data_IF_004966407132
#
_entry.id   IF_004966407132
#
_cell.length_a   1.000
_cell.length_b   1.000
_cell.length_c   1.000
_cell.angle_alpha   90.00
_cell.angle_beta   90.00
_cell.angle_gamma   90.00
#
_symmetry.space_group_name_H-M   'P 1'
#
loop_
_entity.id
_entity.type
_entity.pdbx_description
1 polymer ?
#
# COMPACT_ATOMS: atom_id res chain seq x y z
N UNK A 1 -6.54 -23.56 -34.82
CA UNK A 1 -6.92 -23.38 -33.55
C UNK A 1 -8.16 -21.79 -33.44
N UNK A 2 -8.61 -21.98 -33.14
CA UNK A 2 -9.50 -20.87 -33.36
C UNK A 2 -9.55 -20.59 -31.52
N UNK A 3 -9.30 -19.27 -31.19
CA UNK A 3 -8.76 -18.71 -29.76
C UNK A 3 -10.54 -18.38 -29.46
N UNK A 4 -10.79 -18.88 -28.13
CA UNK A 4 -12.31 -18.58 -27.24
C UNK A 4 -11.71 -16.90 -27.10
N UNK A 5 -12.43 -16.16 -27.87
CA UNK A 5 -12.91 -14.65 -27.55
C UNK A 5 -14.03 -15.11 -26.43
N UNK A 6 -13.27 -15.43 -25.35
CA UNK A 6 -14.16 -15.22 -23.63
C UNK A 6 -14.62 -13.67 -24.13
N UNK A 7 -16.01 -13.28 -24.13
CA UNK A 7 -16.27 -12.23 -24.15
C UNK A 7 -16.67 -12.16 -22.88
N UNK A 8 -15.09 -10.40 -22.91
CA UNK A 8 -15.00 -9.61 -21.76
C UNK A 8 -16.13 -9.27 -21.43
N UNK A 9 -16.72 -9.46 -20.44
CA UNK A 9 -18.49 -9.01 -20.01
C UNK A 9 -18.14 -7.43 -19.41
N UNK A 10 -16.80 -6.82 -19.87
CA UNK A 10 -16.65 -5.91 -19.48
C UNK A 10 -17.95 -4.28 -20.47
N UNK A 11 -17.90 -3.09 -19.82
CA UNK A 11 -18.52 -2.48 -20.60
C UNK A 11 -17.54 -1.88 -21.38
N UNK A 12 -18.21 -1.77 -22.49
CA UNK A 12 -17.60 -1.75 -23.83
C UNK A 12 -16.82 0.00 -24.16
N UNK A 13 -16.55 0.89 -22.86
CA UNK A 13 -16.10 1.84 -22.43
C UNK A 13 -14.82 2.11 -23.28
N UNK A 14 -14.67 3.32 -23.10
CA UNK A 14 -13.08 3.84 -23.81
C UNK A 14 -12.03 3.57 -23.06
N UNK A 15 -12.88 3.07 -21.08
CA UNK A 15 -11.67 2.87 -20.48
C UNK A 15 -11.12 1.24 -20.71
N UNK A 16 -11.89 0.79 -20.60
CA UNK A 16 -11.39 -0.88 -20.75
C UNK A 16 -10.88 -0.87 -22.18
N UNK A 17 -11.67 -0.25 -23.52
CA UNK A 17 -10.52 -0.64 -24.36
C UNK A 17 -9.47 0.09 -24.73
N UNK A 18 -8.44 0.72 -23.68
CA UNK A 18 -7.37 1.56 -23.22
C UNK A 18 -6.77 0.63 -22.75
N UNK A 19 -7.48 -0.19 -21.79
CA UNK A 19 -6.40 -1.45 -20.40
C UNK A 19 -6.39 -2.69 -21.48
N UNK A 20 -7.41 -3.31 -21.84
CA UNK A 20 -7.60 -4.44 -22.16
C UNK A 20 -7.47 -4.80 -23.98
N UNK A 21 -7.40 -3.61 -24.65
CA UNK A 21 -7.97 -3.73 -26.11
C UNK A 21 -6.52 -4.06 -26.89
N UNK A 22 -6.55 -4.99 -28.05
CA UNK A 22 -5.34 -5.32 -28.87
C UNK A 22 -4.89 -4.65 -29.71
N UNK A 23 -4.95 -3.06 -30.05
CA UNK A 23 -4.80 -2.07 -31.01
C UNK A 23 -3.31 -2.00 -30.82
N UNK A 24 -2.43 -1.91 -32.07
CA UNK A 24 -1.45 -1.63 -32.34
C UNK A 24 -1.15 0.28 -31.78
N UNK A 25 -0.03 0.48 -30.95
CA UNK A 25 0.44 1.84 -30.64
C UNK A 25 0.12 2.09 -28.73
N UNK A 26 -0.89 0.78 -28.27
CA UNK A 26 -1.40 0.87 -26.71
C UNK A 26 0.44 0.18 -26.49
N UNK A 27 0.54 0.25 -25.15
CA UNK A 27 1.37 -0.35 -24.38
C UNK A 27 1.30 -1.61 -24.24
N UNK A 28 2.64 -2.56 -24.22
CA UNK A 28 2.44 -4.02 -24.47
C UNK A 28 1.69 -4.27 -23.40
N UNK A 29 0.62 -5.28 -23.52
CA UNK A 29 0.02 -6.05 -23.01
C UNK A 29 0.39 -6.36 -21.56
N UNK A 30 1.49 -7.05 -21.75
CA UNK A 30 2.05 -7.64 -20.25
C UNK A 30 2.46 -6.20 -19.10
N UNK A 31 2.69 -4.90 -19.73
CA UNK A 31 2.69 -3.85 -18.82
C UNK A 31 1.64 -3.72 -18.00
N UNK A 32 0.43 -3.50 -19.04
CA UNK A 32 -0.78 -2.87 -18.59
C UNK A 32 -1.67 -4.21 -17.70
N UNK A 33 -0.86 -5.82 -17.90
CA UNK A 33 -1.01 -6.81 -17.05
C UNK A 33 -0.41 -5.92 -15.57
N UNK A 34 0.94 -5.94 -15.48
CA UNK A 34 1.01 -5.46 -14.30
C UNK A 34 0.84 -4.32 -13.78
N UNK A 35 0.70 -3.35 -14.32
CA UNK A 35 0.05 -2.40 -14.02
C UNK A 35 -1.29 -2.31 -13.35
N UNK A 36 -2.36 -3.42 -14.17
CA UNK A 36 -3.67 -3.99 -13.05
C UNK A 36 -3.15 -4.60 -11.81
N UNK A 37 -2.30 -5.55 -12.01
CA UNK A 37 -2.08 -6.03 -10.69
C UNK A 37 -1.43 -5.31 -9.68
N UNK A 38 -0.39 -4.51 -9.74
CA UNK A 38 -0.39 -3.31 -9.02
C UNK A 38 -1.65 -2.75 -8.45
N UNK A 39 -2.18 -2.32 -9.14
CA UNK A 39 -3.45 -0.97 -9.23
C UNK A 39 -4.56 -1.97 -8.15
N UNK A 40 -4.39 -3.13 -8.33
CA UNK A 40 -5.83 -4.24 -7.67
C UNK A 40 -5.38 -4.52 -6.23
N UNK A 41 -3.97 -4.37 -6.14
CA UNK A 41 -3.12 -4.62 -4.48
C UNK A 41 -2.78 -3.84 -3.57
N UNK A 42 -3.98 -3.78 -2.79
CA UNK A 42 -3.93 -2.90 -1.41
C UNK A 42 -2.76 -3.24 -0.64
N UNK A 43 -2.39 -2.16 0.01
CA UNK A 43 -0.55 -3.13 1.20
C UNK A 43 -1.55 -2.33 2.57
N UNK A 44 -1.62 -3.58 3.51
CA UNK A 44 -1.64 -3.04 4.94
C UNK A 44 -0.36 -2.83 5.43
N UNK A 45 -0.04 -1.91 6.39
CA UNK A 45 0.63 -1.34 7.16
C UNK A 45 0.08 -2.37 8.82
N UNK A 46 0.78 -2.75 9.23
CA UNK A 46 -0.15 -2.97 10.82
C UNK A 46 0.73 -2.44 12.07
N UNK A 47 0.13 -2.28 13.07
CA UNK A 47 0.07 -1.15 14.13
C UNK A 47 1.80 -1.55 14.90
N UNK A 48 2.57 -0.23 15.23
CA UNK A 48 3.96 -0.61 15.51
C UNK A 48 4.08 -1.03 17.04
N UNK A 49 5.00 -2.19 17.16
CA UNK A 49 5.22 -3.08 18.31
C UNK A 49 6.25 -2.08 18.97
N UNK A 50 5.51 -1.88 20.32
CA UNK A 50 6.74 -0.98 21.56
C UNK A 50 7.86 -1.68 22.06
N UNK A 51 8.95 -1.14 21.52
CA UNK A 51 10.37 -1.44 22.85
C UNK A 51 10.61 -0.75 23.79
N UNK A 52 10.49 -0.93 25.07
CA UNK A 52 10.95 -0.10 25.70
C UNK A 52 12.52 0.02 26.46
N UNK A 53 12.97 1.01 26.21
CA UNK A 53 14.37 1.15 26.50
C UNK A 53 14.91 1.99 27.86
N UNK A 54 15.21 0.83 29.24
CA UNK A 54 15.25 1.77 30.25
C UNK A 54 16.46 2.67 29.66
N UNK A 55 17.02 4.20 30.46
CA UNK A 55 18.11 4.76 30.39
C UNK A 55 18.22 5.70 31.89
N UNK A 56 19.59 4.89 32.56
CA UNK A 56 19.53 5.74 33.78
C UNK A 56 20.46 7.10 33.06
N UNK A 57 19.63 8.27 33.50
CA UNK A 57 20.70 9.37 33.02
C UNK A 57 20.13 10.30 34.30
N UNK A 58 21.70 11.25 34.63
CA UNK A 58 20.96 12.09 35.38
C UNK A 58 20.19 13.23 35.26
N UNK A 59 19.78 13.93 36.38
CA UNK A 59 18.25 14.84 36.25
C UNK A 59 18.29 16.51 35.59
N UNK A 60 18.33 15.75 33.95
CA UNK A 60 17.88 17.16 33.62
C UNK A 60 17.44 16.93 32.14
N UNK A 61 17.21 15.86 31.79
CA UNK A 61 16.63 15.62 29.80
C UNK A 61 14.79 15.60 30.19
N UNK A 62 14.42 16.19 29.05
CA UNK A 62 13.03 16.06 29.27
C UNK A 62 12.25 14.96 28.05
N UNK A 63 11.74 14.11 29.03
CA UNK A 63 11.28 13.35 27.51
C UNK A 63 10.23 13.63 26.19
N UNK A 64 10.61 13.41 24.92
CA UNK A 64 9.84 14.01 24.17
C UNK A 64 9.02 12.93 23.70
N UNK A 65 7.53 12.99 24.16
CA UNK A 65 6.77 11.97 23.90
C UNK A 65 6.36 11.53 22.26
N UNK A 66 6.42 10.54 21.60
CA UNK A 66 6.49 10.61 20.20
C UNK A 66 5.15 9.71 19.79
N UNK A 67 4.20 10.09 19.01
CA UNK A 67 2.84 9.73 18.54
C UNK A 67 2.85 8.37 18.08
N UNK A 68 2.01 7.38 18.70
CA UNK A 68 2.35 6.10 17.97
C UNK A 68 1.72 5.86 16.65
N UNK A 69 2.50 4.89 16.30
CA UNK A 69 2.32 5.18 14.51
C UNK A 69 0.84 3.56 14.74
N UNK A 70 -0.29 4.13 14.26
CA UNK A 70 -1.31 3.12 13.95
C UNK A 70 -1.20 2.46 12.25
N UNK A 71 -1.97 1.37 12.56
CA UNK A 71 -1.97 0.87 11.27
C UNK A 71 -2.87 1.45 10.15
N UNK A 72 -2.63 0.91 8.79
CA UNK A 72 -2.91 2.06 7.39
C UNK A 72 -2.85 0.57 6.77
N UNK A 73 -3.92 1.58 5.73
CA UNK A 73 -4.22 0.77 4.49
C UNK A 73 -4.09 1.84 3.28
N UNK A 74 -3.38 1.41 2.66
CA UNK A 74 -3.16 2.10 1.19
C UNK A 74 -3.21 1.48 0.23
N UNK A 75 -4.69 1.75 -0.68
CA UNK A 75 -5.32 1.73 -1.65
C UNK A 75 -4.47 2.23 -3.02
N UNK A 76 -4.31 1.94 -3.67
CA UNK A 76 -3.57 3.15 -5.26
C UNK A 76 -4.73 2.62 -5.50
N UNK A 77 -4.53 4.37 -5.93
CA UNK A 77 -5.74 5.55 -6.94
C UNK A 77 -5.15 6.06 -8.40
N UNK A 78 -4.01 6.19 -8.64
CA UNK A 78 -3.29 6.63 -9.07
C UNK A 78 -3.56 5.62 -10.58
N UNK A 79 -3.99 6.66 -11.62
CA UNK A 79 -4.27 5.56 -13.17
C UNK A 79 -2.89 5.96 -13.91
N UNK A 80 -2.93 4.75 -14.38
CA UNK A 80 -1.76 5.16 -15.37
C UNK A 80 -2.06 6.19 -16.26
N UNK A 81 -1.09 6.87 -17.40
CA UNK A 81 -1.24 7.82 -18.14
C UNK A 81 -1.75 7.23 -19.75
N UNK A 82 -1.25 6.10 -20.03
CA UNK A 82 -1.85 5.18 -20.77
C UNK A 82 -3.29 4.90 -20.87
N UNK A 83 -4.36 4.90 -19.58
CA UNK A 83 -5.59 4.93 -19.19
C UNK A 83 -6.45 5.91 -19.43
N UNK A 84 -6.11 6.91 -20.17
CA UNK A 84 -6.37 8.42 -19.72
C UNK A 84 -7.81 8.78 -19.57
N UNK A 85 -8.61 7.59 -20.34
CA UNK A 85 -10.21 7.93 -20.30
C UNK A 85 -10.53 7.44 -19.20
N UNK A 86 -9.90 6.95 -18.20
CA UNK A 86 -10.29 5.58 -16.60
C UNK A 86 -10.47 6.95 -15.53
N UNK A 87 -11.15 6.73 -14.95
CA UNK A 87 -11.14 6.90 -13.34
C UNK A 87 -10.40 5.41 -12.66
N UNK A 88 -10.37 6.15 -10.98
CA UNK A 88 -9.03 4.79 -10.11
C UNK A 88 -10.67 3.34 -10.39
N UNK A 89 -12.09 3.78 -10.49
CA UNK A 89 -13.15 2.90 -10.26
C UNK A 89 -13.34 2.02 -11.49
N UNK A 90 -13.01 2.58 -12.67
CA UNK A 90 -13.19 2.67 -14.05
C UNK A 90 -11.87 1.12 -14.37
N UNK A 91 -10.96 1.43 -13.81
CA UNK A 91 -9.47 1.43 -14.27
C UNK A 91 -9.83 -0.21 -13.27
N UNK A 92 -9.83 -0.13 -12.15
CA UNK A 92 -10.39 -1.21 -11.47
C UNK A 92 -11.58 -2.32 -12.38
N UNK A 93 -12.29 -1.77 -12.51
CA UNK A 93 -13.52 -2.44 -13.06
C UNK A 93 -12.53 -3.43 -14.46
N UNK A 94 -12.08 -2.42 -15.10
CA UNK A 94 -11.09 -2.84 -16.30
C UNK A 94 -10.68 -3.88 -16.01
N UNK A 95 -9.82 -3.82 -15.02
CA UNK A 95 -8.89 -4.70 -14.46
C UNK A 95 -9.65 -6.44 -13.83
N UNK A 96 -10.70 -6.08 -13.19
CA UNK A 96 -11.79 -7.16 -12.79
C UNK A 96 -11.83 -7.86 -13.85
N UNK A 97 -12.34 -7.08 -14.98
CA UNK A 97 -12.81 -7.76 -16.31
C UNK A 97 -11.55 -8.41 -16.99
N UNK A 98 -10.26 -7.97 -17.06
CA UNK A 98 -9.63 -9.02 -17.43
C UNK A 98 -9.01 -9.94 -16.32
N UNK A 99 -9.63 -10.16 -15.36
CA UNK A 99 -9.68 -11.51 -14.44
C UNK A 99 -8.31 -11.43 -13.26
N UNK A 100 -8.04 -9.72 -13.23
CA UNK A 100 -6.99 -9.23 -12.48
C UNK A 100 -7.55 -9.21 -11.25
N UNK A 101 -7.72 -9.87 -10.21
CA UNK A 101 -8.56 -10.10 -9.00
C UNK A 101 -7.96 -8.99 -7.49
N UNK A 102 -8.65 -8.33 -7.08
CA UNK A 102 -8.48 -7.42 -5.84
C UNK A 102 -7.55 -8.42 -4.91
N UNK A 103 -6.04 -7.81 -4.38
CA UNK A 103 -5.13 -8.53 -3.80
C UNK A 103 -4.99 -7.35 -2.48
N UNK A 104 -4.42 -8.26 -1.30
CA UNK A 104 -3.76 -7.79 -0.16
C UNK A 104 -2.71 -7.86 0.19
N UNK A 105 -1.41 -7.15 0.08
CA UNK A 105 -0.63 -7.50 0.64
C UNK A 105 -0.41 -6.66 1.91
N UNK A 106 0.53 -7.81 3.08
CA UNK A 106 1.03 -7.02 4.60
C UNK A 106 2.42 -6.59 4.68
N UNK A 107 2.70 -5.46 4.72
CA UNK A 107 3.82 -4.53 4.92
C UNK A 107 4.79 -5.29 6.30
N UNK A 108 5.88 -4.81 6.49
CA UNK A 108 6.51 -5.41 7.36
C UNK A 108 6.41 -4.38 8.96
N UNK A 109 6.04 -5.20 9.74
CA UNK A 109 5.36 -4.04 11.48
C UNK A 109 6.73 -3.29 11.60
N UNK A 110 6.42 -2.00 11.59
CA UNK A 110 6.66 -1.28 12.18
C UNK A 110 7.58 -1.09 13.70
N UNK A 111 7.96 -0.84 14.26
CA UNK A 111 9.27 -0.61 15.93
C UNK A 111 8.88 0.99 16.49
N UNK A 112 8.14 1.11 17.35
CA UNK A 112 8.51 1.87 17.84
C UNK A 112 9.63 1.69 19.49
N UNK A 113 10.45 2.80 19.60
CA UNK A 113 11.49 2.84 21.07
C UNK A 113 10.73 3.79 21.64
N UNK A 114 10.37 2.97 22.83
CA UNK A 114 10.25 4.74 24.03
C UNK A 114 11.48 4.53 24.89
N UNK A 115 11.63 5.21 24.95
CA UNK A 115 13.22 5.52 26.16
C UNK A 115 12.18 5.92 27.23
N UNK A 116 12.45 5.13 28.11
CA UNK A 116 12.13 5.36 29.72
C UNK A 116 13.34 5.64 30.53
N UNK A 117 13.45 6.91 31.28
CA UNK A 117 14.21 7.30 31.87
C UNK A 117 14.24 6.52 33.79
N UNK A 118 14.89 6.68 34.26
CA UNK A 118 14.81 6.53 35.83
C UNK A 118 15.81 6.59 36.32
N UNK A 119 15.39 7.82 37.20
CA UNK A 119 16.60 8.67 37.89
C UNK A 119 17.36 7.65 39.32
N UNK A 120 17.80 7.63 38.83
CA UNK A 120 18.65 6.68 40.00
C UNK A 120 19.22 8.12 41.11
N UNK A 121 18.58 8.33 42.20
CA UNK A 121 18.72 8.58 43.33
C UNK A 121 19.95 8.11 43.86
N UNK A 122 21.12 8.16 43.71
CA UNK A 122 21.91 7.78 44.70
C UNK A 122 22.30 9.08 45.44
N UNK A 123 21.66 9.19 46.50
CA UNK A 123 22.15 9.62 47.55
C UNK A 123 21.15 9.58 48.68
N UNK A 124 21.28 9.44 50.26
CA UNK A 124 22.35 8.32 50.92
C UNK A 124 21.49 8.09 52.26
N UNK A 125 21.83 6.65 52.56
CA UNK A 125 21.47 6.37 54.06
C UNK A 125 22.72 7.49 54.80
N UNK A 126 22.78 8.32 55.61
CA UNK A 126 23.65 9.23 56.89
C UNK A 126 22.93 9.50 57.95
#
# INVERSE_FOLDING_TARGET
MAGVLEVRNCAGDNCARQVTGTRDGLSPIESRKADCTSFQTSTVTPDAVTTTVTVTVDSDTPAKLRRNVRAVTNVPTVVPAYASACDGSRYASACSCWGITAGVTTAPTPTSTVTTTVTQDYCEDL
#
